data_IF_572580556739
#
_entry.id   IF_572580556739
#
_cell.length_a   1.000
_cell.length_b   1.000
_cell.length_c   1.000
_cell.angle_alpha   90.00
_cell.angle_beta   90.00
_cell.angle_gamma   90.00
#
_symmetry.space_group_name_H-M   'P 1'
#
loop_
_entity.id
_entity.type
_entity.pdbx_description
1 polymer ?
#
# COMPACT_ATOMS: atom_id res chain seq x y z
N UNK A 1 24.89 26.36 8.02
CA UNK A 1 24.25 26.23 9.24
C UNK A 1 24.31 24.83 9.55
N UNK A 2 24.44 23.84 10.43
CA UNK A 2 24.68 22.55 11.04
C UNK A 2 25.97 22.77 11.76
N UNK A 3 25.80 21.91 13.10
CA UNK A 3 26.70 22.07 14.31
C UNK A 3 27.45 21.11 14.29
N UNK A 4 28.89 21.64 14.20
CA UNK A 4 30.01 20.51 14.05
C UNK A 4 30.59 19.15 14.90
N UNK A 5 29.66 18.65 14.43
CA UNK A 5 29.52 17.14 14.25
C UNK A 5 28.52 16.14 13.91
N UNK A 6 27.58 16.87 13.11
CA UNK A 6 26.62 15.76 13.29
C UNK A 6 26.59 15.05 11.12
N UNK A 7 27.64 15.10 10.98
CA UNK A 7 27.56 14.66 9.73
C UNK A 7 27.71 13.27 9.06
N UNK A 8 27.66 12.52 10.14
CA UNK A 8 27.71 11.36 9.78
C UNK A 8 26.69 10.26 10.72
N UNK A 9 25.84 10.86 11.38
CA UNK A 9 24.46 10.33 11.94
C UNK A 9 23.30 10.73 10.21
N UNK A 10 22.98 9.57 10.23
CA UNK A 10 22.11 9.27 9.70
C UNK A 10 20.52 9.23 10.17
N UNK A 11 19.77 9.74 9.50
CA UNK A 11 17.99 10.04 10.21
C UNK A 11 17.31 9.63 8.60
N UNK A 12 16.02 8.78 8.84
CA UNK A 12 15.13 8.47 8.16
C UNK A 12 13.67 8.46 7.84
N UNK A 13 13.53 9.41 7.13
CA UNK A 13 11.64 9.98 7.39
C UNK A 13 10.71 9.13 7.00
N UNK A 14 9.77 8.46 7.41
CA UNK A 14 8.42 7.96 6.89
C UNK A 14 7.14 8.67 7.26
N UNK A 15 5.85 8.66 6.80
CA UNK A 15 4.76 9.15 6.62
C UNK A 15 3.85 7.68 7.89
N UNK A 16 3.25 8.77 9.14
CA UNK A 16 2.40 7.95 9.84
C UNK A 16 1.12 7.73 8.95
N UNK A 17 0.19 7.43 10.21
CA UNK A 17 -1.61 6.56 9.74
C UNK A 17 -2.05 7.85 9.27
N UNK A 18 -1.80 9.19 9.86
CA UNK A 18 -2.53 10.51 9.66
C UNK A 18 -1.88 11.22 8.49
N UNK A 19 -0.78 10.81 8.09
CA UNK A 19 -0.05 11.50 6.49
C UNK A 19 1.10 12.51 7.16
N UNK A 20 1.34 12.18 8.29
CA UNK A 20 2.46 13.04 8.91
C UNK A 20 3.60 12.37 8.63
N UNK A 21 4.74 13.49 8.65
CA UNK A 21 6.20 13.25 8.36
C UNK A 21 6.48 12.74 9.66
N UNK A 22 7.23 11.79 10.05
CA UNK A 22 7.86 11.20 11.44
C UNK A 22 9.31 10.68 11.08
N UNK A 23 9.94 10.71 11.82
CA UNK A 23 11.12 9.94 11.89
C UNK A 23 11.16 8.37 12.16
N UNK A 24 11.63 7.79 11.41
CA UNK A 24 11.88 6.08 11.38
C UNK A 24 12.64 5.73 12.12
N UNK A 25 14.01 6.59 11.66
CA UNK A 25 15.67 5.76 11.92
C UNK A 25 16.62 6.98 12.14
N UNK A 26 16.95 7.14 13.36
CA UNK A 26 17.79 8.50 14.25
C UNK A 26 18.10 8.10 16.01
N UNK A 27 19.08 9.16 16.04
CA UNK A 27 19.44 9.05 17.14
C UNK A 27 18.63 9.75 18.35
N UNK A 28 18.05 9.37 19.51
CA UNK A 28 17.39 9.71 20.38
C UNK A 28 17.88 10.42 21.31
N UNK A 29 17.76 11.38 21.72
CA UNK A 29 18.04 12.71 22.50
C UNK A 29 17.91 11.84 24.03
N UNK A 30 18.59 12.00 24.78
CA UNK A 30 18.41 11.59 26.53
C UNK A 30 17.28 12.89 27.19
N UNK A 31 16.80 12.30 28.35
CA UNK A 31 15.44 13.23 28.75
C UNK A 31 16.17 14.57 29.51
N UNK A 32 17.09 14.50 29.81
CA UNK A 32 17.89 15.96 30.38
C UNK A 32 18.43 16.57 29.38
N UNK A 33 18.41 16.32 28.25
CA UNK A 33 19.02 17.26 27.03
C UNK A 33 17.90 17.72 26.31
N UNK A 34 16.65 16.75 26.13
CA UNK A 34 15.23 17.74 25.94
C UNK A 34 14.45 18.49 26.87
N UNK A 35 14.87 18.19 28.16
CA UNK A 35 14.57 19.25 29.20
C UNK A 35 15.07 20.25 29.04
N UNK A 36 16.55 20.77 28.85
CA UNK A 36 17.54 21.73 28.49
C UNK A 36 17.29 21.87 27.32
N UNK A 37 16.39 21.63 26.44
CA UNK A 37 16.35 22.46 25.35
C UNK A 37 14.73 23.11 25.10
N UNK A 38 13.96 22.64 25.64
CA UNK A 38 12.46 23.07 25.92
C UNK A 38 12.91 24.81 26.85
N UNK A 39 13.76 24.46 27.84
CA UNK A 39 14.36 25.53 28.72
C UNK A 39 14.85 27.08 27.97
N UNK A 40 15.57 26.22 27.20
CA UNK A 40 16.72 27.18 26.42
C UNK A 40 15.40 27.96 25.37
N UNK A 41 14.41 27.03 24.96
CA UNK A 41 13.59 27.53 23.43
C UNK A 41 12.53 29.02 24.39
N UNK A 42 12.18 28.55 25.82
CA UNK A 42 11.34 29.79 26.82
C UNK A 42 12.60 30.82 27.33
N UNK A 43 13.56 30.39 27.40
CA UNK A 43 14.46 31.83 27.98
C UNK A 43 14.82 33.10 26.55
N UNK A 44 14.52 32.33 25.37
CA UNK A 44 14.93 33.47 24.58
C UNK A 44 13.25 33.99 24.16
N UNK A 45 12.26 33.72 24.49
CA UNK A 45 10.77 33.64 24.17
C UNK A 45 10.64 34.83 25.27
N UNK A 46 11.39 35.42 26.28
CA UNK A 46 10.87 36.55 27.31
C UNK A 46 11.68 37.79 26.39
N UNK A 47 11.44 38.12 25.61
CA UNK A 47 11.48 39.34 24.56
C UNK A 47 10.31 39.26 22.94
N UNK A 48 9.32 39.23 23.25
CA UNK A 48 8.12 40.17 23.06
C UNK A 48 6.45 40.14 23.84
N UNK A 49 6.31 41.33 23.49
CA UNK A 49 5.82 42.01 24.22
C UNK A 49 4.05 41.67 24.57
N UNK A 50 3.60 41.05 25.36
CA UNK A 50 1.99 40.90 25.84
C UNK A 50 1.13 41.99 25.41
N UNK A 51 0.03 42.01 24.81
CA UNK A 51 -0.86 42.32 24.86
C UNK A 51 -2.42 41.98 24.25
N UNK A 52 -3.08 42.10 25.64
CA UNK A 52 -3.99 41.78 25.62
C UNK A 52 -4.95 43.14 24.99
N UNK A 53 -6.48 42.65 23.96
CA UNK A 53 -6.90 43.27 23.41
C UNK A 53 -7.96 43.40 22.42
N UNK A 54 -9.48 43.24 22.57
CA UNK A 54 -10.59 43.40 21.38
C UNK A 54 -10.91 42.20 20.64
N UNK A 55 -11.62 41.56 21.10
CA UNK A 55 -12.71 40.67 20.17
C UNK A 55 -13.32 41.59 19.56
N UNK A 56 -13.49 42.12 18.67
CA UNK A 56 -14.35 43.11 17.88
C UNK A 56 -13.98 42.87 16.40
N UNK A 57 -14.92 41.47 15.87
CA UNK A 57 -15.23 41.68 14.55
C UNK A 57 -14.72 42.07 12.99
N UNK A 58 -14.76 41.27 12.60
CA UNK A 58 -15.07 41.05 11.06
C UNK A 58 -13.71 42.43 10.02
N UNK A 59 -13.41 41.82 8.47
CA UNK A 59 -13.52 40.46 8.07
C UNK A 59 -12.13 40.16 7.55
N UNK A 60 -12.09 39.24 6.58
CA UNK A 60 -11.29 39.05 5.03
C UNK A 60 -10.17 38.24 5.16
N UNK A 61 -9.60 36.80 5.86
CA UNK A 61 -8.57 36.38 4.74
C UNK A 61 -8.68 35.03 4.65
N UNK A 62 -9.03 34.47 3.58
CA UNK A 62 -9.38 33.50 2.84
C UNK A 62 -8.75 32.09 3.56
N UNK A 63 -9.55 31.37 3.75
CA UNK A 63 -9.25 30.13 4.43
C UNK A 63 -9.23 29.28 3.40
N UNK A 64 -7.79 28.18 3.51
CA UNK A 64 -7.69 27.37 2.30
C UNK A 64 -8.96 26.44 3.11
N UNK A 65 -9.81 26.28 2.00
CA UNK A 65 -10.82 25.35 2.40
C UNK A 65 -10.52 24.15 1.76
N UNK A 66 -9.73 23.01 2.51
CA UNK A 66 -9.11 22.12 2.63
C UNK A 66 -10.39 21.01 2.31
N UNK A 67 -10.22 19.77 2.17
CA UNK A 67 -11.37 19.23 1.31
C UNK A 67 -12.57 18.86 3.26
N UNK A 68 -13.50 19.01 2.96
CA UNK A 68 -14.22 19.05 4.69
C UNK A 68 -14.49 17.74 4.56
N UNK A 69 -14.66 16.89 6.25
CA UNK A 69 -13.78 16.39 6.45
C UNK A 69 -15.49 15.12 6.12
N UNK A 70 -16.22 15.74 5.29
CA UNK A 70 -16.92 14.38 4.99
C UNK A 70 -16.70 14.33 3.21
N UNK A 71 -16.34 14.95 2.28
CA UNK A 71 -15.23 14.86 1.67
C UNK A 71 -13.84 13.59 1.64
N UNK A 72 -13.45 14.01 2.81
CA UNK A 72 -12.07 12.79 3.32
C UNK A 72 -13.01 11.52 3.80
N UNK A 73 -14.41 11.59 4.45
CA UNK A 73 -14.73 10.12 4.89
C UNK A 73 -15.31 9.52 3.45
N UNK A 74 -16.21 10.35 2.41
CA UNK A 74 -16.55 10.13 1.08
C UNK A 74 -15.10 9.37 0.91
N UNK A 75 -13.80 10.07 0.15
CA UNK A 75 -12.89 9.44 -0.61
C UNK A 75 -12.22 8.22 -0.38
N UNK A 76 -12.33 8.17 1.26
CA UNK A 76 -11.77 7.03 2.34
C UNK A 76 -12.85 5.88 2.29
N UNK A 77 -13.93 6.43 2.08
CA UNK A 77 -15.23 5.23 1.92
C UNK A 77 -14.93 4.51 -0.13
N UNK A 78 -14.70 5.34 -1.15
CA UNK A 78 -14.62 4.69 -2.72
C UNK A 78 -13.52 4.72 -2.66
N UNK A 79 -12.02 4.88 -1.85
CA UNK A 79 -10.57 3.63 -2.01
C UNK A 79 -11.16 2.22 -1.39
N UNK A 80 -11.93 1.98 0.04
CA UNK A 80 -12.19 1.16 0.36
C UNK A 80 -12.76 0.13 -0.61
N UNK A 81 -13.77 0.51 -1.34
CA UNK A 81 -14.86 -0.16 -2.13
C UNK A 81 -14.25 -0.63 -3.51
N UNK A 82 -12.99 0.71 -3.73
CA UNK A 82 -12.07 -0.11 -5.09
C UNK A 82 -10.96 -1.11 -4.86
N UNK A 83 -10.27 -1.19 -3.94
CA UNK A 83 -9.86 -1.88 -3.01
C UNK A 83 -10.32 -3.50 -2.91
N UNK A 84 -11.64 -3.43 -2.38
CA UNK A 84 -12.51 -4.30 -2.36
C UNK A 84 -12.72 -4.93 -4.08
N UNK A 85 -13.09 -4.60 -4.93
CA UNK A 85 -13.05 -4.54 -6.41
C UNK A 85 -11.51 -5.66 -7.11
N UNK A 86 -10.88 -4.43 -6.58
CA UNK A 86 -9.39 -5.16 -6.96
C UNK A 86 -9.23 -6.54 -6.11
N UNK A 87 -9.78 -6.94 -5.26
CA UNK A 87 -9.30 -8.29 -4.56
C UNK A 87 -10.38 -9.54 -4.90
N UNK A 88 -12.10 -8.68 -5.24
CA UNK A 88 -12.52 -10.00 -6.14
C UNK A 88 -11.87 -10.41 -7.62
N UNK A 89 -11.44 -9.12 -8.21
CA UNK A 89 -10.74 -9.56 -9.59
C UNK A 89 -10.11 -10.27 -9.35
N UNK A 90 -9.10 -10.04 -8.62
CA UNK A 90 -7.74 -11.17 -8.41
C UNK A 90 -8.54 -12.36 -8.08
N UNK A 91 -9.17 -12.77 -7.29
CA UNK A 91 -9.72 -13.46 -6.64
C UNK A 91 -10.14 -14.70 -7.94
N UNK A 92 -11.48 -13.80 -8.94
CA UNK A 92 -11.77 -14.22 -10.15
C UNK A 92 -10.80 -14.67 -11.14
N UNK A 93 -9.42 -13.79 -11.08
CA UNK A 93 -8.35 -14.08 -11.75
C UNK A 93 -7.29 -15.61 -11.63
N UNK A 94 -7.63 -15.91 -10.54
CA UNK A 94 -6.70 -16.97 -9.98
C UNK A 94 -7.80 -18.17 -10.30
N UNK A 95 -8.97 -18.30 -10.05
CA UNK A 95 -10.02 -19.19 -10.22
C UNK A 95 -9.82 -19.38 -11.73
N UNK A 96 -10.30 -18.67 -12.35
CA UNK A 96 -9.85 -18.74 -13.55
C UNK A 96 -8.71 -19.30 -14.08
N UNK A 97 -7.48 -19.10 -13.90
CA UNK A 97 -6.20 -19.76 -13.86
C UNK A 97 -6.34 -21.11 -13.39
N UNK A 98 -6.97 -21.69 -12.42
CA UNK A 98 -7.17 -23.02 -11.79
C UNK A 98 -7.94 -23.72 -12.80
N UNK A 99 -8.64 -23.24 -12.93
CA UNK A 99 -9.92 -23.68 -13.90
C UNK A 99 -9.11 -23.81 -15.18
N UNK A 100 -8.19 -23.49 -16.24
CA UNK A 100 -7.60 -23.68 -16.95
C UNK A 100 -6.14 -24.36 -17.10
N UNK A 101 -5.71 -24.31 -15.78
CA UNK A 101 -5.12 -25.61 -15.64
C UNK A 101 -5.44 -26.93 -15.73
N UNK A 102 -6.10 -26.66 -14.35
CA UNK A 102 -6.67 -28.46 -14.86
C UNK A 102 -6.78 -28.48 -15.67
N UNK A 103 -7.86 -27.66 -16.97
CA UNK A 103 -8.50 -27.99 -17.98
C UNK A 103 -6.96 -28.85 -19.07
N UNK A 104 -6.07 -27.58 -19.23
CA UNK A 104 -4.89 -28.01 -19.25
C UNK A 104 -4.29 -29.38 -19.14
N UNK A 105 -4.17 -29.78 -17.55
CA UNK A 105 -3.62 -31.04 -17.33
C UNK A 105 -4.75 -32.15 -17.52
N UNK A 106 -5.86 -31.86 -17.61
CA UNK A 106 -6.92 -32.99 -18.20
C UNK A 106 -6.42 -32.99 -19.98
N UNK A 107 -6.36 -32.15 -20.56
CA UNK A 107 -5.98 -32.35 -21.86
C UNK A 107 -4.50 -32.88 -22.41
N UNK A 108 -3.85 -32.87 -21.87
CA UNK A 108 -2.49 -33.07 -21.39
C UNK A 108 -2.06 -34.80 -21.61
N UNK A 109 -2.91 -35.26 -20.38
CA UNK A 109 -3.68 -36.28 -19.83
C UNK A 109 -4.26 -37.08 -20.86
N UNK A 110 -4.92 -36.48 -21.63
CA UNK A 110 -5.83 -37.54 -22.87
C UNK A 110 -5.31 -37.45 -24.04
N UNK A 111 -3.78 -36.39 -24.04
CA UNK A 111 -3.83 -36.32 -25.53
C UNK A 111 -2.84 -37.00 -26.20
N UNK A 112 -2.12 -38.10 -25.18
CA UNK A 112 -0.94 -38.97 -25.05
C UNK A 112 -2.09 -40.42 -25.00
N UNK A 113 -3.16 -40.28 -24.52
CA UNK A 113 -4.07 -41.57 -24.37
C UNK A 113 -4.65 -41.65 -25.74
N UNK A 114 -5.53 -41.00 -26.06
CA UNK A 114 -5.78 -40.68 -27.54
C UNK A 114 -5.18 -40.99 -28.58
N UNK A 115 -3.96 -40.78 -28.67
CA UNK A 115 -2.83 -40.97 -29.80
C UNK A 115 -2.79 -42.57 -29.76
N UNK A 116 -2.42 -43.31 -28.19
CA UNK A 116 -2.11 -44.69 -27.94
C UNK A 116 -3.40 -45.32 -28.06
N UNK A 117 -4.42 -45.13 -27.69
CA UNK A 117 -6.01 -45.36 -27.84
C UNK A 117 -6.00 -45.79 -29.62
N UNK A 118 -6.01 -44.79 -30.58
CA UNK A 118 -6.25 -44.93 -31.80
C UNK A 118 -5.28 -45.71 -32.66
N UNK A 119 -3.49 -45.22 -32.31
CA UNK A 119 -3.26 -46.42 -32.88
C UNK A 119 -3.53 -47.77 -32.92
N UNK A 120 -3.48 -48.29 -31.65
CA UNK A 120 -4.06 -49.67 -30.73
C UNK A 120 -5.02 -50.08 -32.23
N UNK A 121 -6.32 -49.28 -31.95
CA UNK A 121 -7.73 -49.45 -32.87
C UNK A 121 -7.09 -49.70 -34.40
N UNK A 122 -6.50 -48.92 -34.90
CA UNK A 122 -5.97 -49.65 -36.57
C UNK A 122 -4.64 -50.57 -36.47
N UNK A 123 -4.18 -50.97 -35.68
CA UNK A 123 -3.30 -52.24 -35.75
C UNK A 123 -3.97 -53.21 -35.33
N UNK A 124 -5.56 -53.41 -33.96
CA UNK A 124 -6.54 -54.51 -34.38
C UNK A 124 -7.40 -54.73 -35.40
N UNK A 125 -7.65 -53.49 -35.87
CA UNK A 125 -8.45 -53.33 -37.42
C UNK A 125 -7.48 -54.16 -38.54
N UNK A 126 -5.92 -54.08 -38.48
CA UNK A 126 -5.68 -54.61 -39.75
C UNK A 126 -5.00 -56.13 -39.49
N UNK A 127 -5.02 -56.34 -37.72
CA UNK A 127 -4.78 -57.71 -37.10
C UNK A 127 -6.32 -58.70 -38.27
N UNK A 128 -7.12 -58.13 -37.41
CA UNK A 128 -8.63 -58.59 -37.82
C UNK A 128 -8.75 -59.06 -39.51
N UNK A 129 -8.56 -57.86 -40.45
CA UNK A 129 -8.33 -57.71 -41.36
C UNK A 129 -7.85 -59.00 -42.46
N UNK A 130 -6.51 -59.25 -41.37
CA UNK A 130 -5.29 -60.46 -41.54
C UNK A 130 -5.94 -61.70 -41.05
N UNK A 131 -7.18 -61.89 -40.15
CA UNK A 131 -7.73 -62.83 -39.54
C UNK A 131 -8.91 -63.40 -40.62
N UNK A 132 -8.82 -63.12 -41.49
CA UNK A 132 -10.61 -63.19 -42.46
C UNK A 132 -9.91 -64.00 -43.98
#
# INVERSE_FOLDING_TARGET
MGGNGSTNRKVSFGMDEDEKVTVIEGVKLSADVLRRMRESEQADNTKSPSSVSDNQKDPSSAKPTGPSSTEIQEEIRKNFERQQSLVQEQLAKLAQRERESAAAKGLDELTPAFITEKQKAYREQENAKMLV
#
